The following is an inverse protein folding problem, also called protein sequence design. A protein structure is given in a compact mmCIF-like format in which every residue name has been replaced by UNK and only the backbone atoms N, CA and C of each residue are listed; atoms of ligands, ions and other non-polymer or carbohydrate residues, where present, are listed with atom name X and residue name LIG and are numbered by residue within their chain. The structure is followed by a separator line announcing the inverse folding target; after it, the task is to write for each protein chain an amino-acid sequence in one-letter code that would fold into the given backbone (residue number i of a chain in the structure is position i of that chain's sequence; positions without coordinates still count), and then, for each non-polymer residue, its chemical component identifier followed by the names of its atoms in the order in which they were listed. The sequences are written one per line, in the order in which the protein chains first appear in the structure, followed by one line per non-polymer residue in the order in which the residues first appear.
data_IF_385458018329
#
_entry.id   IF_385458018329
#
_cell.length_a   1.000
_cell.length_b   1.000
_cell.length_c   1.000
_cell.angle_alpha   90.00
_cell.angle_beta   90.00
_cell.angle_gamma   90.00
#
_symmetry.space_group_name_H-M   'P 1'
#
loop_
_entity.id
_entity.type
_entity.pdbx_description
1 polymer ?
#
# COMPACT_ATOMS: atom_id res chain seq x y z
N UNK A 1 18.36 -21.11 -0.64
CA UNK A 1 18.27 -20.72 -1.24
C UNK A 1 17.48 -19.53 -1.44
N UNK A 2 18.01 -18.43 -0.60
CA UNK A 2 17.11 -17.11 -0.58
C UNK A 2 16.87 -16.52 -1.99
N UNK A 3 15.84 -16.69 -2.69
CA UNK A 3 15.72 -16.24 -4.42
C UNK A 3 15.18 -14.47 -3.87
N UNK A 4 16.66 -13.46 -4.22
CA UNK A 4 16.68 -11.88 -3.57
C UNK A 4 15.85 -11.84 -4.94
N UNK A 5 15.04 -10.43 -4.68
CA UNK A 5 13.92 -10.46 -6.16
C UNK A 5 14.96 -9.03 -6.97
N UNK A 6 14.94 -9.61 -7.92
CA UNK A 6 15.84 -8.29 -9.20
C UNK A 6 15.75 -7.24 -8.72
N UNK A 7 14.04 -6.79 -8.36
CA UNK A 7 13.38 -5.20 -8.53
C UNK A 7 14.63 -4.95 -6.80
N UNK A 8 15.44 -5.74 -5.88
CA UNK A 8 15.91 -5.57 -5.00
C UNK A 8 17.34 -4.84 -4.95
N UNK A 9 17.50 -6.04 -6.20
CA UNK A 9 19.07 -5.69 -7.08
C UNK A 9 19.16 -4.23 -7.57
N UNK A 10 18.16 -3.43 -7.93
CA UNK A 10 18.32 -2.23 -8.98
C UNK A 10 19.50 -0.86 -8.42
N UNK A 11 19.85 -0.73 -9.00
CA UNK A 11 21.08 0.89 -9.02
C UNK A 11 20.26 1.55 -7.95
N UNK A 12 20.58 2.21 -7.02
CA UNK A 12 20.23 2.66 -5.73
C UNK A 12 18.77 2.90 -4.70
N UNK A 13 18.41 1.12 -5.26
CA UNK A 13 17.09 0.85 -4.44
C UNK A 13 17.79 0.21 -3.08
N UNK A 14 18.64 0.60 -2.32
CA UNK A 14 19.21 0.24 -0.75
C UNK A 14 19.27 1.80 -0.41
N UNK A 15 19.60 2.72 -0.61
CA UNK A 15 19.03 4.21 -0.58
C UNK A 15 17.70 4.30 -0.40
N UNK A 16 17.18 4.34 -1.53
CA UNK A 16 15.26 4.67 -1.70
C UNK A 16 14.74 4.09 -0.93
N UNK A 17 15.13 2.64 -0.29
CA UNK A 17 13.88 1.65 0.25
C UNK A 17 14.63 2.59 2.03
N UNK A 18 15.85 3.27 2.19
CA UNK A 18 15.93 4.13 4.28
C UNK A 18 15.11 5.38 3.53
N UNK A 19 15.03 5.93 2.23
CA UNK A 19 14.38 7.32 1.86
C UNK A 19 12.61 6.50 2.76
N UNK A 20 11.73 5.36 1.45
CA UNK A 20 10.94 4.94 2.03
C UNK A 20 10.43 4.88 3.59
N UNK A 21 11.29 4.10 4.32
CA UNK A 21 11.11 3.46 5.54
C UNK A 21 11.07 5.03 6.50
N UNK A 22 12.08 5.93 6.22
CA UNK A 22 12.08 7.77 7.11
C UNK A 22 10.88 8.54 6.41
N UNK A 23 10.54 8.15 5.26
CA UNK A 23 9.33 8.91 4.75
C UNK A 23 7.94 8.45 5.15
N UNK A 24 8.12 7.17 5.41
CA UNK A 24 6.74 6.55 5.98
C UNK A 24 5.77 6.51 7.50
N UNK A 25 7.04 6.85 8.32
CA UNK A 25 6.98 7.18 9.48
C UNK A 25 7.28 8.73 9.78
N UNK A 26 7.56 9.48 9.07
CA UNK A 26 6.96 10.93 8.91
C UNK A 26 5.66 11.49 8.41
N UNK A 27 5.22 10.42 7.54
CA UNK A 27 3.81 10.24 6.94
C UNK A 27 2.74 9.95 8.19
N UNK A 28 2.79 9.54 9.21
CA UNK A 28 1.61 9.06 10.11
C UNK A 28 1.71 9.82 11.38
N UNK A 29 2.57 11.27 11.40
CA UNK A 29 2.82 12.14 12.35
C UNK A 29 1.71 12.69 12.07
N UNK A 30 0.95 12.99 13.46
CA UNK A 30 -0.08 14.04 14.21
C UNK A 30 0.37 14.43 15.70
N UNK A 31 -0.40 15.84 15.73
CA UNK A 31 -0.54 16.22 17.10
C UNK A 31 -1.01 15.11 18.36
N UNK A 32 -1.85 14.58 18.16
CA UNK A 32 -2.36 13.42 19.14
C UNK A 32 -1.28 11.77 19.10
N UNK A 33 -0.82 12.52 20.17
CA UNK A 33 0.43 10.87 20.27
C UNK A 33 -0.08 9.77 20.35
N UNK A 34 -1.63 9.39 20.86
CA UNK A 34 -2.01 8.25 20.57
C UNK A 34 -2.72 7.64 19.51
N UNK A 35 -3.06 8.70 18.78
CA UNK A 35 -3.50 8.26 17.29
C UNK A 35 -1.78 8.03 16.00
N UNK A 36 -1.01 8.60 16.59
CA UNK A 36 0.53 8.22 16.14
C UNK A 36 0.97 6.79 16.53
N UNK A 37 0.87 5.96 17.88
CA UNK A 37 0.97 5.29 18.61
C UNK A 37 0.04 4.20 17.33
N UNK A 38 -0.80 4.53 17.35
CA UNK A 38 -1.97 3.51 16.70
C UNK A 38 -1.40 3.16 15.32
N UNK A 39 -1.32 4.09 14.40
CA UNK A 39 -0.93 4.51 13.26
C UNK A 39 0.05 3.78 12.98
N UNK A 40 1.37 4.31 13.50
CA UNK A 40 2.91 3.17 13.22
C UNK A 40 2.93 2.17 13.98
N UNK A 41 2.07 1.39 14.53
CA UNK A 41 1.70 0.15 15.28
C UNK A 41 2.73 -1.16 14.02
N UNK A 42 1.82 -0.99 12.87
CA UNK A 42 2.32 -2.13 11.97
C UNK A 42 3.59 -1.86 11.07
N UNK A 43 3.67 -0.31 10.86
CA UNK A 43 4.77 0.11 10.02
C UNK A 43 6.28 -0.09 10.80
N UNK A 44 6.08 -0.17 12.38
CA UNK A 44 7.38 -0.46 13.15
C UNK A 44 7.74 -1.98 13.34
N UNK A 45 6.85 -2.53 13.63
CA UNK A 45 6.62 -4.18 13.54
C UNK A 45 7.44 -4.45 11.75
N UNK A 46 7.39 -3.55 11.06
CA UNK A 46 8.06 -3.98 9.66
C UNK A 46 7.49 -4.68 8.46
N UNK A 47 8.21 -4.72 7.62
CA UNK A 47 7.21 -4.85 6.49
C UNK A 47 8.45 -5.47 5.49
N UNK A 48 7.52 -5.81 4.19
CA UNK A 48 8.37 -6.01 2.86
C UNK A 48 8.72 -4.89 2.24
N UNK A 49 7.62 -3.93 2.21
CA UNK A 49 7.25 -2.61 1.50
C UNK A 49 7.66 -2.68 0.22
N UNK A 50 6.45 -3.93 -0.49
CA UNK A 50 6.98 -4.47 -1.70
C UNK A 50 6.34 -3.28 -2.94
N UNK A 51 5.10 -2.28 -2.53
CA UNK A 51 4.52 -1.83 -3.38
C UNK A 51 5.19 -0.24 -3.57
N UNK A 52 6.18 0.39 -2.48
CA UNK A 52 7.14 1.37 -2.27
C UNK A 52 7.95 0.84 -3.68
N UNK A 53 9.01 -0.14 -3.49
CA UNK A 53 9.68 -0.69 -4.31
C UNK A 53 8.99 -1.01 -5.43
N UNK A 54 8.07 -1.13 -5.62
CA UNK A 54 7.14 -1.46 -7.13
C UNK A 54 7.22 0.22 -7.84
N UNK A 55 7.08 1.13 -6.91
CA UNK A 55 6.60 2.39 -7.07
C UNK A 55 7.99 2.64 -8.05
N UNK A 56 9.15 3.14 -7.09
CA UNK A 56 10.87 3.44 -7.34
C UNK A 56 11.46 2.51 -8.59
N UNK A 57 10.86 1.16 -8.43
CA UNK A 57 11.14 0.31 -10.09
C UNK A 57 10.11 0.71 -11.09
N UNK A 58 9.48 1.18 -11.16
CA UNK A 58 8.89 1.88 -11.97
C UNK A 58 9.04 2.92 -12.92
N UNK A 59 9.33 4.10 -11.32
CA UNK A 59 10.19 5.51 -12.19
C UNK A 59 11.56 5.47 -12.24
N UNK A 60 12.21 4.53 -12.28
CA UNK A 60 13.60 4.09 -12.62
C UNK A 60 13.62 3.14 -13.84
N UNK A 61 12.39 3.51 -14.90
CA UNK A 61 12.51 2.47 -16.02
C UNK A 61 13.74 3.34 -17.15
N UNK A 62 14.03 2.82 -18.28
CA UNK A 62 15.25 3.66 -18.41
C UNK A 62 15.85 4.77 -17.76
N UNK A 63 16.52 4.86 -16.71
CA UNK A 63 17.12 6.07 -16.20
C UNK A 63 17.48 5.16 -14.64
N UNK A 64 18.87 5.69 -14.68
CA UNK A 64 19.76 5.22 -13.46
C UNK A 64 20.34 6.40 -12.84
N UNK A 65 19.20 7.42 -12.89
CA UNK A 65 19.43 8.55 -12.10
C UNK A 65 18.35 8.15 -10.74
N UNK A 66 18.73 9.02 -9.38
CA UNK A 66 17.88 8.71 -8.27
C UNK A 66 16.50 9.24 -8.49
N UNK A 67 14.81 8.85 -7.77
CA UNK A 67 14.27 9.12 -8.04
C UNK A 67 13.41 10.08 -7.59
N UNK A 68 12.72 11.12 -7.54
CA UNK A 68 12.45 12.42 -6.80
C UNK A 68 11.73 11.98 -5.60
N UNK A 69 11.81 12.96 -4.59
CA UNK A 69 11.26 12.70 -3.52
C UNK A 69 9.61 12.42 -3.43
N UNK A 70 8.50 13.30 -4.73
CA UNK A 70 7.37 12.89 -5.53
C UNK A 70 7.23 11.18 -5.74
N UNK A 71 8.41 10.70 -6.29
CA UNK A 71 8.05 9.16 -6.49
C UNK A 71 7.98 8.22 -4.93
N UNK A 72 9.17 8.90 -3.83
CA UNK A 72 8.94 8.15 -2.93
C UNK A 72 7.60 8.29 -2.26
N UNK A 73 7.05 9.51 -2.30
CA UNK A 73 5.56 9.97 -1.51
C UNK A 73 4.54 9.39 -1.99
N UNK A 74 4.70 8.29 -3.86
CA UNK A 74 3.89 8.22 -4.47
C UNK A 74 3.99 6.48 -3.81
N UNK A 75 4.80 6.33 -3.92
CA UNK A 75 4.94 4.30 -2.88
C UNK A 75 4.46 5.24 -1.39
N UNK A 76 4.64 5.61 -0.91
CA UNK A 76 4.40 6.08 0.83
C UNK A 76 2.59 5.51 0.51
N UNK A 77 1.52 6.93 -0.59
CA UNK A 77 0.39 6.92 -0.89
C UNK A 77 0.00 5.19 -1.05
N UNK A 78 0.86 4.47 -1.43
CA UNK A 78 0.25 3.04 -1.97
C UNK A 78 0.46 2.19 -0.38
N UNK A 79 1.66 2.26 0.22
CA UNK A 79 2.01 1.41 1.50
C UNK A 79 1.25 1.92 2.54
N UNK A 80 0.52 3.04 2.64
CA UNK A 80 -0.60 3.55 3.82
C UNK A 80 -1.56 3.31 3.12
N UNK A 81 -2.08 3.09 2.01
CA UNK A 81 -4.09 2.07 1.84
C UNK A 81 -3.14 0.77 2.34
N UNK A 82 -1.78 -0.21 1.82
CA UNK A 82 -1.99 -1.23 2.05
C UNK A 82 -2.36 -1.18 3.60
N UNK A 83 -1.32 -0.48 4.81
CA UNK A 83 -1.56 -0.91 5.56
C UNK A 83 -3.00 -0.58 6.46
N UNK A 84 -3.44 0.33 5.79
CA UNK A 84 -4.92 0.82 6.19
C UNK A 84 -6.29 -0.27 5.85
N UNK A 85 -5.66 -0.80 5.16
CA UNK A 85 -6.49 -2.48 4.72
C UNK A 85 -6.34 -3.38 5.68
N UNK A 86 -4.69 -3.62 6.09
CA UNK A 86 -4.95 -4.36 7.03
C UNK A 86 -5.36 -4.60 8.14
N UNK A 87 -5.42 -2.99 9.01
CA UNK A 87 -6.02 -2.86 9.80
C UNK A 87 -7.46 -2.96 10.24
N UNK A 88 -7.90 -2.94 8.76
CA UNK A 88 -9.48 -3.43 8.57
C UNK A 88 -9.96 -4.63 8.42
N UNK A 89 -9.10 -5.19 7.66
CA UNK A 89 -8.81 -7.21 7.75
C UNK A 89 -8.91 -7.67 9.04
N UNK A 90 -7.76 -6.86 10.04
CA UNK A 90 -7.52 -7.51 10.83
C UNK A 90 -8.96 -7.64 12.00
N UNK A 91 -9.57 -6.72 11.84
CA UNK A 91 -11.10 -6.78 12.63
C UNK A 91 -12.06 -7.38 12.22
N UNK A 92 -12.20 -7.78 10.24
CA UNK A 92 -13.41 -8.38 9.85
C UNK A 92 -12.95 -9.79 10.58
N UNK A 93 -11.52 -10.52 10.10
CA UNK A 93 -10.99 -11.45 10.06
C UNK A 93 -10.73 -12.30 12.15
N UNK A 94 -10.86 -10.70 12.65
CA UNK A 94 -10.93 -10.90 14.20
C UNK A 94 -9.53 -11.64 14.30
N UNK A 95 -8.15 -11.49 13.77
CA UNK A 95 -6.67 -11.78 14.05
C UNK A 95 -6.61 -11.00 15.30
N UNK A 96 -5.61 -12.07 15.91
CA UNK A 96 -5.16 -11.51 17.23
C UNK A 96 -3.79 -11.16 16.95
N UNK A 97 -2.86 -11.71 15.61
CA UNK A 97 -1.73 -11.07 15.58
C UNK A 97 -1.20 -10.80 14.42
N UNK A 98 -0.28 -10.38 13.77
CA UNK A 98 0.44 -9.76 12.85
C UNK A 98 1.52 -9.72 12.33
N UNK A 99 2.44 -10.32 11.48
CA UNK A 99 4.05 -10.16 11.21
C UNK A 99 4.89 -10.30 12.81
N UNK A 100 3.97 -11.15 13.49
CA UNK A 100 4.51 -11.29 15.15
C UNK A 100 4.15 -10.66 16.06
N UNK A 101 3.48 -9.35 16.10
CA UNK A 101 2.94 -8.06 16.67
C UNK A 101 1.63 -8.74 17.49
N UNK A 102 0.90 -8.41 18.57
CA UNK A 102 -0.22 -8.40 18.42
C UNK A 102 -1.31 -7.33 17.17
N UNK A 103 -2.34 -7.67 16.71
CA UNK A 103 -2.60 -6.46 15.92
C UNK A 103 -3.57 -5.42 16.38
N UNK A 104 -3.79 -4.21 15.64
CA UNK A 104 -4.18 -3.03 16.82
C UNK A 104 -5.93 -3.28 17.49
N UNK A 105 -6.65 -4.06 16.43
CA UNK A 105 -7.77 -4.73 17.06
C UNK A 105 -7.70 -5.56 18.56
N UNK A 106 -6.63 -6.69 18.26
CA UNK A 106 -6.43 -7.07 19.94
C UNK A 106 -5.99 -6.48 20.64
N UNK A 107 -4.94 -5.45 20.68
CA UNK A 107 -4.39 -4.78 21.48
C UNK A 107 -5.28 -3.86 22.22
N UNK A 108 -6.03 -2.49 21.14
CA UNK A 108 -6.56 -1.65 21.73
C UNK A 108 -8.29 -1.74 21.15
N UNK A 109 -8.94 -2.84 20.20
CA UNK A 109 -10.53 -2.62 20.07
C UNK A 109 -10.51 -2.65 18.81
N UNK A 110 -11.47 -3.01 18.24
CA UNK A 110 -11.99 -2.83 16.63
C UNK A 110 -12.29 -1.12 16.63
N UNK A 111 -13.01 -0.60 17.52
CA UNK A 111 -12.94 0.59 16.68
C UNK A 111 -11.80 1.95 16.75
N UNK A 112 -11.05 1.42 17.66
CA UNK A 112 -9.30 2.17 17.34
C UNK A 112 -8.95 1.42 16.04
N UNK A 113 -8.64 0.80 16.06
CA UNK A 113 -8.32 -0.47 14.62
C UNK A 113 -8.91 0.39 13.48
N UNK A 114 -10.27 0.58 13.40
CA UNK A 114 -11.35 0.94 12.44
C UNK A 114 -10.54 2.26 11.99
N UNK A 115 -10.85 3.75 13.19
CA UNK A 115 -10.07 5.09 12.90
C UNK A 115 -9.00 5.07 12.62
N UNK A 116 -8.08 4.29 12.93
CA UNK A 116 -6.80 4.14 12.62
C UNK A 116 -6.35 3.65 11.55
N UNK A 117 -7.09 2.92 11.12
CA UNK A 117 -7.23 2.37 9.29
C UNK A 117 -7.66 3.53 8.58
N UNK A 118 -8.83 4.15 9.19
CA UNK A 118 -9.41 5.71 8.05
C UNK A 118 -8.10 6.73 8.05
N UNK A 119 -7.22 6.78 9.26
CA UNK A 119 -6.51 7.81 9.28
C UNK A 119 -5.61 7.67 8.76
N UNK A 120 -5.18 6.23 8.42
CA UNK A 120 -4.09 5.87 6.96
C UNK A 120 -4.73 6.25 5.87
N UNK A 121 -5.61 5.73 5.78
CA UNK A 121 -6.12 6.24 3.98
C UNK A 121 -6.63 7.30 4.30
N UNK A 122 -6.82 8.87 4.85
CA UNK A 122 -6.62 10.42 4.77
C UNK A 122 -5.14 10.54 4.73
N UNK A 123 -4.45 9.93 5.38
CA UNK A 123 -3.09 10.31 4.81
C UNK A 123 -2.61 9.85 2.94
N UNK A 124 -2.95 8.82 2.89
CA UNK A 124 -2.70 8.26 1.71
C UNK A 124 -3.37 9.48 0.52
N UNK A 125 -4.49 9.79 1.15
CA UNK A 125 -5.07 10.36 -0.05
C UNK A 125 -4.61 12.06 0.30
N UNK A 126 -4.26 12.57 1.19
CA UNK A 126 -3.86 13.47 1.29
C UNK A 126 -2.37 13.66 0.59
N UNK A 127 -1.65 12.49 0.46
CA UNK A 127 0.13 12.88 -0.75
C UNK A 127 -0.44 12.70 -2.02
N UNK A 128 -1.35 11.76 -2.22
CA UNK A 128 -2.20 11.18 -3.83
C UNK A 128 -2.41 12.37 -4.00
N UNK A 129 -3.40 13.57 -3.55
CA UNK A 129 -3.56 15.03 -4.39
C UNK A 129 -2.54 15.69 -4.37
N UNK A 130 -1.40 15.98 -3.36
CA UNK A 130 -0.19 16.76 -3.88
C UNK A 130 0.43 16.48 -4.70
N UNK A 131 0.33 15.27 -5.22
CA UNK A 131 1.29 14.25 -6.01
C UNK A 131 0.37 14.71 -7.69
N UNK A 132 -0.82 15.43 -7.72
CA UNK A 132 -1.73 15.45 -8.68
C UNK A 132 -2.74 14.94 -8.91
N UNK A 133 -3.94 15.65 -9.46
CA UNK A 133 -5.30 15.12 -9.50
C UNK A 133 -5.37 13.67 -10.41
N UNK A 134 -4.64 13.30 -11.37
CA UNK A 134 -4.05 12.16 -12.02
C UNK A 134 -4.16 11.26 -10.68
N UNK A 135 -2.62 11.70 -10.50
CA UNK A 135 -2.64 10.36 -9.06
C UNK A 135 -3.56 10.55 -7.96
N UNK A 136 -4.35 11.09 -7.42
CA UNK A 136 -5.52 11.28 -6.77
C UNK A 136 -6.57 10.27 -7.12
N UNK A 137 -6.79 10.38 -8.64
CA UNK A 137 -8.45 9.61 -9.33
C UNK A 137 -8.07 8.03 -9.41
N UNK A 138 -6.69 7.88 -9.57
CA UNK A 138 -5.69 6.89 -9.65
C UNK A 138 -6.48 5.79 -8.53
N UNK A 139 -5.65 6.72 -7.37
CA UNK A 139 -5.58 5.62 -6.06
C UNK A 139 -6.75 5.85 -5.44
N UNK A 140 -8.07 6.72 -5.01
CA UNK A 140 -9.44 6.83 -5.31
C UNK A 140 -10.23 5.31 -5.84
N UNK A 141 -9.84 5.57 -7.38
CA UNK A 141 -10.22 4.35 -8.08
C UNK A 141 -10.17 3.02 -7.46
N UNK A 142 -9.16 2.77 -6.99
CA UNK A 142 -8.07 1.12 -6.99
C UNK A 142 -8.44 1.40 -5.41
N UNK A 143 -8.72 2.42 -4.61
CA UNK A 143 -9.72 2.24 -2.71
C UNK A 143 -10.78 1.38 -3.27
N UNK A 144 -11.88 1.87 -4.31
CA UNK A 144 -13.11 1.35 -5.13
C UNK A 144 -12.57 -0.17 -5.27
N UNK A 145 -12.02 -0.57 -6.05
CA UNK A 145 -11.73 -1.74 -6.04
C UNK A 145 -11.04 -3.19 -5.47
N UNK A 146 -10.58 -2.41 -4.56
CA UNK A 146 -9.93 -3.24 -3.13
C UNK A 146 -11.63 -3.67 -2.60
N UNK A 147 -12.19 -2.31 -2.27
CA UNK A 147 -13.35 -2.96 -1.58
C UNK A 147 -14.43 -4.00 -1.87
N UNK A 148 -14.60 -3.38 -3.34
CA UNK A 148 -15.19 -4.58 -4.43
C UNK A 148 -14.43 -5.99 -4.55
N UNK A 149 -13.25 -6.39 -4.30
CA UNK A 149 -12.89 -7.64 -4.40
C UNK A 149 -12.79 -8.15 -2.51
N UNK A 150 -12.89 -7.42 -1.93
CA UNK A 150 -13.10 -7.85 -0.51
C UNK A 150 -14.65 -8.30 -0.67
N UNK A 151 -15.46 -7.18 -0.89
CA UNK A 151 -16.75 -8.13 -0.69
C UNK A 151 -17.18 -9.50 -1.88
N UNK A 152 -16.54 -9.63 -3.07
CA UNK A 152 -16.11 -10.86 -3.89
C UNK A 152 -15.91 -11.77 -3.44
N UNK A 153 -14.67 -11.43 -2.19
CA UNK A 153 -14.34 -12.45 -1.52
C UNK A 153 -15.20 -13.16 -0.14
N UNK A 154 -16.14 -11.97 0.39
CA UNK A 154 -16.74 -12.54 1.83
C UNK A 154 -17.92 -13.03 1.17
N UNK A 155 -18.23 -12.81 0.05
CA UNK A 155 -19.81 -13.75 -0.49
C UNK A 155 -19.77 -14.42 -1.27
N UNK A 156 -18.07 -15.04 -1.59
CA UNK A 156 -18.06 -16.32 -1.33
C UNK A 156 -17.54 -17.21 -0.55
N UNK A 157 -17.17 -16.51 0.19
CA UNK A 157 -16.48 -17.39 1.90
C UNK A 157 -17.37 -18.53 2.22
N UNK A 158 -16.31 -19.97 2.37
CA UNK A 158 -17.11 -21.24 2.17
C UNK A 158 -17.76 -21.88 1.40
N UNK A 159 -17.86 -21.02 0.07
CA UNK A 159 -18.60 -21.68 -1.12
C UNK A 159 -17.49 -22.70 -1.88
N UNK A 160 -17.56 -23.98 -1.45
CA UNK A 160 -17.10 -25.20 -2.43
C UNK A 160 -16.97 -25.16 -4.12
N UNK A 161 -18.43 -24.52 -4.21
CA UNK A 161 -18.60 -24.45 -5.49
C UNK A 161 -18.24 -23.11 -6.52
N UNK A 162 -17.65 -22.05 -6.09
CA UNK A 162 -16.40 -21.03 -6.30
C UNK A 162 -15.97 -21.22 -7.38
N UNK A 163 -16.43 -20.74 -8.56
CA UNK A 163 -15.26 -20.98 -9.81
C UNK A 163 -13.82 -20.08 -9.94
N UNK A 164 -13.49 -20.43 -10.65
CA UNK A 164 -11.68 -20.17 -11.06
C UNK A 164 -11.69 -18.40 -11.23
N UNK A 165 -13.17 -18.30 -12.49
CA UNK A 165 -12.87 -16.72 -12.65
C UNK A 165 -13.41 -15.76 -11.31
N UNK A 166 -14.56 -16.09 -10.58
CA UNK A 166 -14.70 -15.41 -9.41
C UNK A 166 -13.55 -15.29 -8.58
N UNK A 167 -13.01 -16.31 -8.43
CA UNK A 167 -11.70 -16.55 -7.28
C UNK A 167 -10.78 -15.32 -8.15
N UNK A 168 -10.39 -15.29 -9.29
CA UNK A 168 -9.36 -14.23 -10.06
C UNK A 168 -10.01 -12.80 -9.86
N UNK A 169 -11.28 -12.69 -10.32
CA UNK A 169 -11.78 -11.38 -9.81
C UNK A 169 -11.34 -10.95 -7.95
N UNK A 170 -11.56 -11.19 -7.29
CA UNK A 170 -11.24 -11.21 -5.64
C UNK A 170 -9.57 -10.85 -5.40
N UNK A 171 -8.71 -11.71 -6.16
CA UNK A 171 -7.38 -11.16 -5.92
C UNK A 171 -6.79 -10.64 -6.96
N UNK A 172 -7.45 -10.37 -8.08
CA UNK A 172 -7.39 -9.34 -8.96
C UNK A 172 -7.72 -7.91 -8.19
N UNK A 173 -8.43 -7.83 -7.12
CA UNK A 173 -9.47 -6.95 -7.06
C UNK A 173 -8.36 -6.32 -5.57
N UNK A 174 -8.29 -7.30 -4.54
CA UNK A 174 -8.15 -7.01 -3.13
C UNK A 174 -6.49 -7.08 -3.21
N UNK A 175 -5.84 -7.35 -4.20
CA UNK A 175 -4.41 -7.38 -4.03
C UNK A 175 -3.59 -6.96 -5.44
N UNK A 176 -3.75 -7.05 -6.80
CA UNK A 176 -2.85 -7.12 -7.83
C UNK A 176 -3.38 -5.21 -8.29
N UNK A 177 -4.82 -4.83 -8.32
CA UNK A 177 -5.19 -3.07 -8.18
C UNK A 177 -4.05 -2.45 -7.64
N UNK A 178 -3.28 -2.64 -6.06
CA UNK A 178 -2.87 -1.71 -5.51
C UNK A 178 -1.53 -2.01 -5.91
N UNK A 179 -0.97 -3.25 -6.61
CA UNK A 179 0.20 -3.29 -7.04
C UNK A 179 0.61 -2.73 -7.89
N UNK A 180 -0.20 -2.62 -9.30
CA UNK A 180 -0.49 -2.36 -10.46
C UNK A 180 -0.41 -0.47 -10.42
N UNK A 181 -1.23 -0.02 -9.37
CA UNK A 181 -1.54 1.32 -8.92
C UNK A 181 0.22 1.78 -8.84
N UNK A 182 0.87 1.11 -7.82
CA UNK A 182 1.69 1.57 -7.30
C UNK A 182 3.05 1.94 -8.64
N UNK A 183 2.99 0.90 -9.55
CA UNK A 183 4.24 0.94 -10.78
C UNK A 183 3.30 2.09 -12.06
N UNK A 184 1.97 2.10 -11.64
CA UNK A 184 1.53 3.43 -12.80
C UNK A 184 1.81 5.00 -12.09
N UNK A 185 1.35 4.87 -10.45
CA UNK A 185 2.23 6.03 -9.99
C UNK A 185 3.30 6.15 -10.11
N UNK A 186 4.20 5.29 -9.62
CA UNK A 186 5.78 5.34 -9.76
C UNK A 186 6.14 6.08 -11.33
N UNK A 187 5.64 5.45 -12.97
CA UNK A 187 5.77 6.05 -13.71
C UNK A 187 5.27 7.45 -14.09
N UNK A 188 4.33 7.47 -14.05
CA UNK A 188 3.46 8.92 -14.11
C UNK A 188 4.22 9.78 -12.99
N UNK A 189 4.80 10.04 -12.03
CA UNK A 189 5.05 11.20 -11.28
C UNK A 189 6.85 10.79 -11.63
N UNK A 190 7.56 10.40 -12.09
CA UNK A 190 8.73 10.36 -13.01
C UNK A 190 8.09 10.76 -14.57
N UNK A 191 7.49 11.38 -14.63
CA UNK A 191 7.05 11.84 -15.89
C UNK A 191 7.28 10.91 -17.13
N UNK A 192 6.85 9.53 -17.40
CA UNK A 192 7.22 8.53 -18.57
C UNK A 192 5.90 8.90 -18.95
N UNK A 193 5.90 8.29 -20.48
CA UNK A 193 5.02 8.41 -21.44
C UNK A 193 3.88 7.72 -21.46
N UNK A 194 2.72 7.54 -22.08
CA UNK A 194 1.68 7.06 -22.00
C UNK A 194 1.68 5.57 -22.16
N UNK A 195 2.24 5.12 -23.01
CA UNK A 195 2.91 3.73 -23.41
C UNK A 195 3.87 3.14 -21.79
N UNK A 196 4.92 3.98 -21.66
CA UNK A 196 5.26 2.83 -20.63
C UNK A 196 4.39 3.30 -19.21
N UNK A 197 3.64 3.74 -19.10
CA UNK A 197 2.65 4.09 -18.01
C UNK A 197 1.85 2.82 -18.05
N UNK A 198 1.28 2.79 -19.18
CA UNK A 198 0.61 1.62 -19.17
C UNK A 198 0.52 0.13 -19.64
N UNK A 199 2.07 -0.02 -20.16
CA UNK A 199 2.77 -1.27 -19.89
C UNK A 199 2.47 -2.58 -19.31
#
# INVERSE_FOLDING_TARGET
MSVSSPLLSLPLMDADRQRVESALLTAVKNRDAHLNELAAHLIVAGGKRLRPVMTVAAAAVGNDEPVSDDVIQGGISCELVHLGSLYHDDVMDEAATRRGVETVNARWGNLQAILAGDFLLAKASEIAAALGTEVATLLAQTIGHLCEGQIEELTKAFDVSRSVPSYLVSIEGKTASLFSTAARIGALVAGHDRVVVEA
#
